data_IF_279862322390
#
_entry.id   IF_279862322390
#
_cell.length_a   1.000
_cell.length_b   1.000
_cell.length_c   1.000
_cell.angle_alpha   90.00
_cell.angle_beta   90.00
_cell.angle_gamma   90.00
#
_symmetry.space_group_name_H-M   'P 1'
#
loop_
_entity.id
_entity.type
_entity.pdbx_description
1 polymer ?
#
# COMPACT_ATOMS: atom_id res chain seq x y z
N UNK A 1 15.10 18.38 -17.00
CA UNK A 1 14.52 17.96 -16.18
C UNK A 1 14.12 16.59 -16.58
N UNK A 2 14.23 15.11 -15.46
CA UNK A 2 14.20 14.32 -15.93
C UNK A 2 12.99 13.17 -15.55
N UNK A 3 12.52 13.05 -16.52
CA UNK A 3 11.20 12.03 -16.09
C UNK A 3 10.94 10.95 -16.18
N UNK A 4 10.97 9.71 -15.38
CA UNK A 4 10.82 8.02 -15.14
C UNK A 4 9.47 7.54 -15.61
N UNK A 5 9.23 6.69 -16.13
CA UNK A 5 7.84 6.13 -16.34
C UNK A 5 7.92 4.95 -15.11
N UNK A 6 7.14 5.00 -14.61
CA UNK A 6 7.01 3.81 -13.49
C UNK A 6 5.74 3.40 -13.74
N UNK A 7 5.71 1.80 -13.41
CA UNK A 7 4.25 1.55 -13.13
C UNK A 7 3.84 1.34 -11.98
N UNK A 8 2.90 1.72 -11.32
CA UNK A 8 1.98 2.63 -9.92
C UNK A 8 0.76 1.49 -10.48
N UNK A 9 0.14 1.33 -8.53
CA UNK A 9 -1.40 0.51 -8.88
C UNK A 9 -1.89 1.19 -9.56
N UNK A 10 -3.04 0.53 -10.29
CA UNK A 10 -3.99 0.70 -10.74
C UNK A 10 -5.08 1.47 -9.98
N UNK A 11 -5.33 2.91 -9.76
CA UNK A 11 -6.11 3.69 -8.72
C UNK A 11 -7.56 2.63 -8.96
N UNK A 12 -8.07 2.69 -9.99
CA UNK A 12 -9.24 2.48 -10.20
C UNK A 12 -9.64 1.07 -9.59
N UNK A 13 -9.09 0.08 -9.75
CA UNK A 13 -8.94 -1.21 -8.96
C UNK A 13 -8.13 -1.72 -7.64
N UNK A 14 -7.27 -0.18 -7.37
CA UNK A 14 -6.19 -0.39 -6.65
C UNK A 14 -5.58 -1.79 -6.47
N UNK A 15 -4.96 -2.20 -7.54
CA UNK A 15 -3.58 -3.55 -7.55
C UNK A 15 -4.72 -4.82 -7.74
N UNK A 16 -5.85 -4.87 -8.23
CA UNK A 16 -6.60 -5.96 -8.22
C UNK A 16 -6.73 -6.70 -9.74
N UNK A 17 -6.88 -5.58 -10.73
CA UNK A 17 -6.81 -6.21 -11.67
C UNK A 17 -8.28 -6.66 -12.75
N UNK A 18 -8.96 -7.32 -11.93
CA UNK A 18 -10.23 -7.93 -12.12
C UNK A 18 -11.25 -7.52 -11.10
N UNK A 19 -12.50 -6.78 -11.27
CA UNK A 19 -13.68 -6.72 -9.81
C UNK A 19 -14.76 -7.24 -10.31
N UNK A 20 -15.26 -7.82 -9.38
CA UNK A 20 -16.86 -8.16 -9.49
C UNK A 20 -17.66 -7.11 -10.25
N UNK A 21 -18.42 -8.08 -10.75
CA UNK A 21 -19.41 -7.34 -11.83
C UNK A 21 -20.85 -8.31 -11.56
N UNK A 22 -21.36 -9.23 -11.07
CA UNK A 22 -22.70 -9.72 -11.00
C UNK A 22 -21.84 -11.17 -10.33
N UNK A 23 -23.08 -11.42 -9.60
CA UNK A 23 -23.48 -13.01 -9.14
C UNK A 23 -24.19 -14.00 -10.48
N UNK A 24 -23.54 -15.06 -10.82
CA UNK A 24 -24.21 -15.66 -11.51
C UNK A 24 -24.50 -17.20 -11.09
N UNK A 25 -25.64 -17.91 -11.53
CA UNK A 25 -25.82 -19.41 -11.77
C UNK A 25 -25.14 -20.09 -12.71
N UNK A 26 -24.39 -20.82 -12.00
CA UNK A 26 -23.83 -22.25 -13.16
C UNK A 26 -24.78 -22.85 -12.93
N UNK A 27 -24.51 -24.54 -14.26
CA UNK A 27 -25.89 -25.03 -14.72
C UNK A 27 -26.19 -25.89 -13.55
N UNK A 28 -25.66 -25.85 -12.12
CA UNK A 28 -25.56 -26.98 -11.30
C UNK A 28 -26.45 -25.88 -10.49
N UNK A 29 -27.14 -24.81 -10.99
CA UNK A 29 -27.98 -23.44 -9.75
C UNK A 29 -26.99 -23.03 -8.10
N UNK A 30 -25.54 -23.37 -8.72
CA UNK A 30 -24.52 -22.68 -7.61
C UNK A 30 -24.46 -21.21 -8.16
N UNK A 31 -24.58 -20.18 -7.01
CA UNK A 31 -24.31 -19.15 -7.06
C UNK A 31 -22.78 -18.71 -7.00
N UNK A 32 -22.06 -17.96 -8.41
CA UNK A 32 -20.42 -17.53 -8.16
C UNK A 32 -20.50 -16.52 -9.01
N UNK A 33 -19.77 -15.11 -8.10
CA UNK A 33 -19.40 -13.95 -8.81
C UNK A 33 -18.35 -14.04 -9.92
N UNK A 34 -19.25 -13.41 -10.81
CA UNK A 34 -18.42 -13.16 -11.87
C UNK A 34 -17.56 -11.82 -12.32
N UNK A 35 -16.25 -12.02 -12.39
CA UNK A 35 -15.13 -11.32 -12.37
C UNK A 35 -14.88 -10.39 -13.63
N UNK A 36 -14.41 -9.04 -14.04
CA UNK A 36 -14.17 -8.65 -15.20
C UNK A 36 -12.87 -7.60 -14.91
N UNK A 37 -12.15 -7.88 -16.19
CA UNK A 37 -10.69 -6.57 -16.01
C UNK A 37 -11.23 -5.35 -15.92
N UNK A 38 -10.70 -4.87 -15.02
CA UNK A 38 -10.81 -3.26 -15.26
C UNK A 38 -10.94 -2.42 -16.04
N UNK A 39 -11.82 -1.84 -16.49
CA UNK A 39 -11.79 -1.26 -17.90
C UNK A 39 -10.52 0.44 -17.99
N UNK A 40 -9.60 0.37 -16.62
CA UNK A 40 -9.00 1.70 -16.72
C UNK A 40 -7.49 0.72 -17.27
N UNK A 41 -7.16 -0.46 -16.84
CA UNK A 41 -5.91 -1.09 -16.31
C UNK A 41 -5.75 -2.14 -17.11
N UNK A 42 -7.27 -2.43 -17.99
CA UNK A 42 -7.25 -3.68 -18.63
C UNK A 42 -7.21 -5.09 -18.22
N UNK A 43 -7.19 -5.27 -16.83
CA UNK A 43 -6.46 -6.45 -16.12
C UNK A 43 -5.23 -6.75 -15.67
N UNK A 44 -4.66 -5.56 -16.01
CA UNK A 44 -2.94 -5.32 -15.71
C UNK A 44 -2.84 -4.70 -14.25
N UNK A 45 -3.64 -4.54 -13.56
CA UNK A 45 -3.34 -4.19 -12.12
C UNK A 45 -3.00 -3.14 -11.94
N UNK A 46 -1.91 -2.36 -13.22
CA UNK A 46 -1.42 -1.53 -12.58
C UNK A 46 -1.25 -0.18 -13.96
N UNK A 47 -1.15 0.92 -13.50
CA UNK A 47 -0.89 2.02 -14.57
C UNK A 47 0.42 2.90 -14.59
N UNK A 48 0.65 3.01 -15.50
CA UNK A 48 1.87 3.58 -16.48
C UNK A 48 1.82 5.43 -16.16
N UNK A 49 2.67 5.78 -14.82
CA UNK A 49 2.94 7.30 -14.37
C UNK A 49 4.24 7.46 -14.56
N UNK A 50 4.32 8.98 -14.80
CA UNK A 50 5.84 9.64 -14.91
C UNK A 50 5.79 10.40 -13.94
N UNK A 51 7.18 9.74 -13.34
CA UNK A 51 7.54 10.40 -11.72
C UNK A 51 8.80 11.27 -12.42
N UNK A 52 9.19 12.15 -11.57
CA UNK A 52 10.25 12.58 -11.42
C UNK A 52 11.30 11.71 -10.69
N UNK A 53 12.53 12.07 -10.83
CA UNK A 53 14.43 11.26 -10.25
C UNK A 53 13.78 11.30 -8.97
N UNK A 54 13.51 12.30 -8.12
CA UNK A 54 13.39 12.70 -6.45
C UNK A 54 12.47 11.56 -6.10
N UNK A 55 11.18 11.59 -6.45
CA UNK A 55 9.74 10.40 -6.48
C UNK A 55 10.59 8.96 -6.95
N UNK A 56 11.31 8.82 -8.27
CA UNK A 56 12.47 7.68 -7.84
C UNK A 56 12.64 7.14 -7.21
N UNK A 57 13.83 8.02 -6.98
CA UNK A 57 15.01 7.42 -5.76
C UNK A 57 14.03 6.84 -4.48
N UNK A 58 12.99 7.75 -4.00
CA UNK A 58 12.02 7.31 -2.88
C UNK A 58 11.26 6.29 -2.90
N UNK A 59 10.79 5.60 -4.47
CA UNK A 59 10.37 4.60 -4.47
C UNK A 59 11.33 3.62 -4.75
N UNK A 60 12.12 3.45 -5.14
CA UNK A 60 13.65 2.76 -5.16
C UNK A 60 14.20 2.47 -3.71
N UNK A 61 14.32 3.56 -2.82
CA UNK A 61 14.56 3.99 -1.52
C UNK A 61 13.46 2.51 -1.06
N UNK A 62 12.39 3.12 -1.10
CA UNK A 62 11.09 2.19 -0.18
C UNK A 62 11.00 0.73 -1.01
N UNK A 63 11.31 0.40 -2.00
CA UNK A 63 11.73 -0.96 -2.90
C UNK A 63 12.99 -1.56 -2.09
N UNK A 64 14.24 -0.40 -1.81
CA UNK A 64 15.45 -0.62 -1.82
C UNK A 64 15.31 -1.16 0.43
N UNK A 65 14.30 -0.34 0.90
CA UNK A 65 13.83 -0.63 2.43
C UNK A 65 13.35 -1.62 2.75
N UNK A 66 14.16 -3.14 2.90
CA UNK A 66 13.24 -3.68 4.26
C UNK A 66 12.02 -3.78 4.61
N UNK A 67 11.62 -2.30 4.71
CA UNK A 67 9.98 -2.26 6.00
C UNK A 67 9.17 -2.16 4.53
N UNK A 68 7.76 -2.39 4.81
CA UNK A 68 6.96 -1.73 4.07
C UNK A 68 6.06 -1.09 4.35
N UNK A 69 5.99 -0.45 5.93
CA UNK A 69 4.70 0.49 6.35
C UNK A 69 3.74 0.23 7.30
N UNK A 70 5.05 1.94 8.16
CA UNK A 70 4.60 2.62 9.30
C UNK A 70 4.01 2.28 10.54
N UNK A 71 4.44 2.28 11.77
CA UNK A 71 3.34 2.01 13.44
C UNK A 71 3.82 2.68 14.34
N UNK A 72 2.88 3.21 15.41
CA UNK A 72 3.27 3.53 16.33
C UNK A 72 3.46 2.44 17.23
N UNK A 73 4.68 2.50 18.24
CA UNK A 73 5.06 1.43 19.26
C UNK A 73 5.53 1.95 20.55
N UNK A 74 4.75 1.84 21.76
CA UNK A 74 4.99 1.97 23.18
C UNK A 74 3.89 2.08 23.92
N UNK A 75 3.87 2.66 25.03
CA UNK A 75 2.41 2.40 26.37
C UNK A 75 2.84 3.48 27.11
N UNK A 76 1.42 3.77 27.44
CA UNK A 76 1.09 4.64 28.33
C UNK A 76 1.36 4.13 30.17
N UNK A 77 2.11 4.38 31.00
CA UNK A 77 2.77 4.34 31.93
C UNK A 77 2.02 4.70 33.60
N UNK A 78 1.80 4.44 34.64
CA UNK A 78 0.95 5.25 35.99
C UNK A 78 1.70 4.68 36.46
N UNK A 79 2.53 5.74 37.70
CA UNK A 79 3.75 5.44 38.78
C UNK A 79 3.09 6.55 39.68
N UNK A 80 2.99 6.14 41.21
CA UNK A 80 2.60 6.98 41.88
C UNK A 80 1.76 8.39 41.59
N UNK A 81 0.88 8.57 40.84
CA UNK A 81 -0.33 9.18 40.57
C UNK A 81 0.29 10.21 39.05
N UNK A 82 1.36 10.15 38.85
CA UNK A 82 1.55 10.52 37.48
C UNK A 82 1.56 9.37 36.13
N UNK A 83 1.34 9.98 35.06
CA UNK A 83 1.07 9.63 33.53
C UNK A 83 2.15 9.93 32.59
N UNK A 84 2.78 9.14 32.31
CA UNK A 84 3.85 9.21 31.11
C UNK A 84 3.91 7.95 30.15
N UNK A 85 4.40 8.36 28.94
CA UNK A 85 4.57 7.02 27.86
C UNK A 85 5.85 7.28 27.26
N UNK A 86 6.22 5.86 26.66
CA UNK A 86 7.30 5.57 25.78
C UNK A 86 6.89 5.06 24.17
N UNK A 87 5.76 5.97 23.51
CA UNK A 87 5.15 5.66 22.16
C UNK A 87 6.52 6.20 21.16
N UNK A 88 6.82 5.36 20.23
CA UNK A 88 7.72 5.61 19.55
C UNK A 88 6.85 5.45 18.19
N UNK A 89 7.23 6.34 17.24
CA UNK A 89 6.85 6.32 15.64
C UNK A 89 8.29 5.37 14.97
N UNK A 90 8.25 4.35 14.46
CA UNK A 90 8.86 3.56 13.40
C UNK A 90 8.33 3.24 12.47
N UNK A 91 9.65 3.82 11.47
CA UNK A 91 9.21 4.01 9.83
C UNK A 91 9.02 2.69 9.35
N UNK A 92 7.86 1.75 8.88
CA UNK A 92 7.70 0.33 8.56
C UNK A 92 8.11 0.42 7.16
N UNK A 93 8.37 1.65 6.43
CA UNK A 93 9.28 1.31 5.02
C UNK A 93 10.39 1.56 5.69
N UNK A 94 11.56 2.41 6.54
CA UNK A 94 12.87 2.24 6.24
C UNK A 94 13.45 2.29 7.41
N UNK A 95 12.74 1.41 8.53
CA UNK A 95 12.91 0.28 10.09
C UNK A 95 13.75 1.85 11.11
N UNK A 96 13.88 2.78 10.69
CA UNK A 96 14.66 4.22 11.53
C UNK A 96 13.45 4.18 12.53
N UNK A 97 13.82 3.99 13.62
CA UNK A 97 13.27 4.89 14.82
C UNK A 97 13.49 5.96 14.89
N UNK A 98 11.95 6.20 14.49
CA UNK A 98 11.68 7.29 14.12
C UNK A 98 11.58 8.59 15.41
N UNK A 99 12.11 7.78 15.82
CA UNK A 99 11.80 8.69 17.94
C UNK A 99 13.43 8.94 18.07
N UNK A 100 14.33 8.07 17.37
CA UNK A 100 15.51 8.22 17.88
C UNK A 100 17.02 8.30 16.62
N UNK A 101 16.26 7.72 15.38
CA UNK A 101 17.44 8.49 14.65
C UNK A 101 18.35 9.77 14.24
#
# INVERSE_FOLDING_TARGET
MFKVRVLSKCLHCNGEAYLPIEECEDSQSRTYTRYAPCPTCEGSGNQPQWVNMDEFAKLLHQADCSHEHISMQGNIRFIAGDVWDDLQEVCDDCGANLDKS
#
